data_IF_324545927488
#
_entry.id   IF_324545927488
#
_cell.length_a   1.000
_cell.length_b   1.000
_cell.length_c   1.000
_cell.angle_alpha   90.00
_cell.angle_beta   90.00
_cell.angle_gamma   90.00
#
_symmetry.space_group_name_H-M   'P 1'
#
loop_
_entity.id
_entity.type
_entity.pdbx_description
1 polymer ?
#
# COMPACT_ATOMS: atom_id res chain seq x y z
N UNK A 1 8.43 10.70 11.75
CA UNK A 1 7.53 10.00 11.15
C UNK A 1 6.74 10.41 9.93
N UNK A 2 6.46 12.16 9.73
CA UNK A 2 5.83 12.39 8.85
C UNK A 2 7.07 12.68 7.68
N UNK A 3 8.07 13.10 8.27
CA UNK A 3 10.08 13.57 7.51
C UNK A 3 10.12 12.30 6.36
N UNK A 4 9.83 11.41 7.00
CA UNK A 4 10.23 9.72 6.03
C UNK A 4 9.21 9.60 4.97
N UNK A 5 7.78 10.45 5.17
CA UNK A 5 6.53 10.25 4.48
C UNK A 5 6.86 11.18 3.21
N UNK A 6 7.17 12.26 3.52
CA UNK A 6 7.81 13.79 2.92
C UNK A 6 8.74 12.94 1.94
N UNK A 7 10.05 12.68 2.47
CA UNK A 7 11.33 12.03 1.73
C UNK A 7 10.69 11.20 0.58
N UNK A 8 10.02 10.05 0.78
CA UNK A 8 9.52 9.04 -0.16
C UNK A 8 8.69 9.61 -0.72
N UNK A 9 7.57 11.03 -1.00
CA UNK A 9 7.11 11.66 -1.93
C UNK A 9 7.81 12.20 -2.67
N UNK A 10 8.79 13.05 -2.19
CA UNK A 10 9.49 13.67 -2.61
C UNK A 10 10.28 13.17 -3.77
N UNK A 11 10.65 12.30 -3.51
CA UNK A 11 11.83 11.47 -4.82
C UNK A 11 11.00 10.01 -5.24
N UNK A 12 9.37 9.71 -5.06
CA UNK A 12 8.65 8.68 -5.64
C UNK A 12 7.51 9.55 -6.34
N UNK A 13 6.92 10.60 -5.59
CA UNK A 13 5.51 11.42 -5.67
C UNK A 13 5.65 11.54 -7.12
N UNK A 14 5.90 12.06 -8.27
CA UNK A 14 6.21 12.69 -9.54
C UNK A 14 6.18 10.95 -10.69
N UNK A 15 6.91 10.06 -10.27
CA UNK A 15 6.55 8.48 -10.73
C UNK A 15 5.15 8.41 -10.70
N UNK A 16 4.82 8.27 -9.28
CA UNK A 16 3.24 7.52 -9.08
C UNK A 16 2.55 8.30 -9.71
N UNK A 17 2.69 9.63 -9.51
CA UNK A 17 1.45 10.53 -10.14
C UNK A 17 1.51 10.08 -11.65
N UNK A 18 2.86 9.71 -12.52
CA UNK A 18 2.30 9.52 -13.80
C UNK A 18 1.49 8.49 -14.41
N UNK A 19 1.22 7.52 -12.87
CA UNK A 19 0.55 6.01 -12.77
C UNK A 19 -0.76 6.42 -12.50
N UNK A 20 -1.84 5.64 -13.61
CA UNK A 20 -3.25 6.81 -13.31
C UNK A 20 -3.95 5.36 -12.39
N UNK A 21 -3.40 4.82 -11.65
CA UNK A 21 -4.20 3.74 -10.57
C UNK A 21 -3.60 4.12 -9.20
N UNK A 22 -2.69 4.92 -9.44
CA UNK A 22 -2.49 5.95 -7.75
C UNK A 22 -3.26 7.45 -7.84
N UNK A 23 -3.69 7.78 -8.87
CA UNK A 23 -4.77 9.30 -9.10
C UNK A 23 -5.76 9.32 -8.03
N UNK A 24 -6.43 8.11 -7.62
CA UNK A 24 -7.32 8.48 -6.83
C UNK A 24 -6.69 8.12 -5.04
N UNK A 25 -5.79 7.02 -4.76
CA UNK A 25 -5.15 7.20 -3.65
C UNK A 25 -4.59 8.60 -3.36
N UNK A 26 -3.76 9.58 -4.04
CA UNK A 26 -3.71 11.08 -3.79
C UNK A 26 -4.76 11.71 -3.34
N UNK A 27 -5.95 11.28 -3.53
CA UNK A 27 -7.39 12.18 -3.73
C UNK A 27 -7.51 11.84 -2.03
N UNK A 28 -7.49 10.39 -1.57
CA UNK A 28 -7.29 9.56 -0.50
C UNK A 28 -7.93 10.57 0.91
N UNK A 29 -6.74 11.23 1.34
CA UNK A 29 -6.30 11.58 2.64
C UNK A 29 -7.75 13.22 2.42
N UNK A 30 -8.24 13.08 1.47
CA UNK A 30 -8.74 14.70 1.61
C UNK A 30 -10.08 14.00 1.08
N UNK A 31 -10.84 12.74 1.25
CA UNK A 31 -11.95 11.86 1.01
C UNK A 31 -12.52 12.43 2.73
N UNK A 32 -13.83 12.29 2.59
CA UNK A 32 -14.85 12.78 4.06
C UNK A 32 -15.60 11.36 3.57
N UNK A 33 -15.35 10.60 4.99
CA UNK A 33 -15.51 8.88 5.03
C UNK A 33 -15.07 8.11 3.87
N UNK A 34 -13.60 7.80 4.26
CA UNK A 34 -13.78 6.65 2.99
C UNK A 34 -13.94 5.65 3.08
N UNK A 35 -14.32 5.00 4.30
CA UNK A 35 -15.26 3.94 4.53
C UNK A 35 -16.49 3.60 3.57
N UNK A 36 -17.23 4.86 3.69
CA UNK A 36 -18.40 4.79 2.45
C UNK A 36 -18.08 5.27 1.07
N UNK A 37 -17.04 5.52 1.11
CA UNK A 37 -16.94 6.09 -0.55
C UNK A 37 -16.57 4.67 -1.47
N UNK A 38 -17.31 4.89 -2.49
CA UNK A 38 -17.29 3.61 -3.10
C UNK A 38 -16.07 2.85 -4.10
N UNK A 39 -15.06 3.82 -4.12
CA UNK A 39 -13.89 3.95 -4.61
C UNK A 39 -12.90 2.66 -3.44
N UNK A 40 -13.12 3.01 -2.21
CA UNK A 40 -12.65 2.47 -1.11
C UNK A 40 -13.15 2.00 -0.06
N UNK A 41 -14.13 1.82 -0.45
CA UNK A 41 -15.35 0.71 0.64
C UNK A 41 -14.92 -0.50 0.91
N UNK A 42 -14.67 -1.23 0.04
CA UNK A 42 -14.11 -2.55 -0.09
C UNK A 42 -12.70 -2.52 0.30
N UNK A 43 -11.81 -1.74 0.71
CA UNK A 43 -10.57 -2.08 1.45
C UNK A 43 -11.14 -2.10 3.25
N UNK A 44 -11.93 -1.22 3.44
CA UNK A 44 -12.55 -1.62 4.94
C UNK A 44 -12.95 -2.69 4.95
N UNK A 45 -13.49 -3.90 4.31
CA UNK A 45 -14.40 -4.87 4.21
C UNK A 45 -13.45 -5.58 5.23
N UNK A 46 -13.75 -6.56 5.99
CA UNK A 46 -12.64 -7.23 6.70
C UNK A 46 -12.67 -8.57 5.92
N UNK A 47 -13.40 -8.93 5.27
CA UNK A 47 -12.97 -10.34 4.24
C UNK A 47 -11.54 -10.06 3.37
N UNK A 48 -11.74 -8.72 2.52
CA UNK A 48 -10.73 -8.02 2.11
C UNK A 48 -9.28 -7.69 2.75
N UNK A 49 -9.37 -7.58 4.01
CA UNK A 49 -8.52 -7.10 5.08
C UNK A 49 -7.84 -8.90 4.95
N UNK A 50 -8.64 -9.67 5.56
CA UNK A 50 -7.88 -11.07 5.93
C UNK A 50 -6.77 -11.84 4.79
N UNK A 51 -7.85 -11.67 3.70
CA UNK A 51 -7.45 -11.75 2.80
C UNK A 51 -6.13 -11.53 1.91
N UNK A 52 -6.14 -10.31 1.85
CA UNK A 52 -4.97 -8.94 1.69
C UNK A 52 -3.69 -9.61 2.73
N UNK A 53 -3.71 -9.61 3.82
CA UNK A 53 -3.09 -10.31 4.77
C UNK A 53 -2.60 -11.89 5.04
N UNK A 54 -3.12 -12.73 4.69
CA UNK A 54 -3.00 -14.06 4.08
C UNK A 54 -1.79 -13.90 3.01
N UNK A 55 -2.45 -13.40 1.86
CA UNK A 55 -1.72 -13.67 0.95
C UNK A 55 -0.32 -12.94 0.73
N UNK A 56 -0.24 -11.41 1.42
CA UNK A 56 0.97 -11.04 1.59
C UNK A 56 2.10 -11.60 2.56
N UNK A 57 1.64 -12.42 3.26
CA UNK A 57 2.22 -13.25 4.75
C UNK A 57 2.88 -14.48 3.60
N UNK A 58 2.22 -14.76 2.90
CA UNK A 58 2.05 -16.09 2.16
C UNK A 58 3.54 -15.82 1.06
N UNK A 59 3.24 -14.36 0.61
CA UNK A 59 3.81 -14.23 -0.48
C UNK A 59 5.06 -13.74 0.11
N UNK A 60 5.63 -13.37 0.99
CA UNK A 60 6.61 -12.42 1.85
C UNK A 60 7.48 -14.15 2.07
N UNK A 61 6.51 -14.79 2.89
CA UNK A 61 7.29 -16.16 3.76
C UNK A 61 8.19 -16.90 2.31
N UNK A 62 7.33 -16.76 1.02
CA UNK A 62 8.13 -17.21 -0.42
C UNK A 62 9.19 -17.00 -0.48
N UNK A 63 9.27 -15.47 -0.77
CA UNK A 63 10.47 -14.56 -1.29
C UNK A 63 11.33 -14.75 -0.13
N UNK A 64 11.18 -14.65 1.16
CA UNK A 64 12.31 -14.45 2.42
C UNK A 64 13.03 -15.73 2.41
N UNK A 65 12.28 -16.86 2.41
CA UNK A 65 12.97 -18.57 2.02
C UNK A 65 13.46 -18.84 1.16
N UNK A 66 13.55 -17.70 0.09
CA UNK A 66 14.14 -18.08 -1.46
C UNK A 66 15.43 -17.23 -1.31
N UNK A 67 15.42 -16.17 -0.22
CA UNK A 67 16.64 -15.37 -0.16
C UNK A 67 18.04 -16.12 0.50
N UNK A 68 19.33 -15.70 -0.10
CA UNK A 68 20.56 -16.22 0.68
C UNK A 68 20.08 -15.61 2.33
N UNK A 69 20.47 -16.70 3.22
CA UNK A 69 20.69 -16.08 4.76
C UNK A 69 21.57 -14.79 4.84
N UNK A 70 21.74 -14.33 5.77
CA UNK A 70 22.59 -12.54 5.35
C UNK A 70 24.22 -13.55 5.96
N UNK A 71 25.24 -13.29 5.41
CA UNK A 71 25.90 -13.42 6.04
C UNK A 71 26.79 -12.77 6.86
N UNK A 72 27.56 -12.69 8.22
CA UNK A 72 27.97 -12.09 9.31
C UNK A 72 29.07 -11.00 8.34
#
# INVERSE_FOLDING_TARGET
>A
RQDKVLAFFEQMGAELQSHPDFKEWFAFPFVPNPAENPLFSLYFNKQWQDTLQLSLHNFLSVILQAMPVPTL
#
